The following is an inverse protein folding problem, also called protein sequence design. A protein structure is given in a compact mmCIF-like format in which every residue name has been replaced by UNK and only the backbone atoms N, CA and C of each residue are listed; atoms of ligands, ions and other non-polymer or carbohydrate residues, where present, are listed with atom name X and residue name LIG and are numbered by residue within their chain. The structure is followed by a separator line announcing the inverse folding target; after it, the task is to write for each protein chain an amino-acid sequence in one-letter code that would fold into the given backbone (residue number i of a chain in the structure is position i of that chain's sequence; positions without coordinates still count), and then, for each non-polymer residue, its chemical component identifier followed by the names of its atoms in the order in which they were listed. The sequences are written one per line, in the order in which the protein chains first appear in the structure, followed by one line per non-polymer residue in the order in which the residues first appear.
data_IF_339848835842
#
_entry.id   IF_339848835842
#
_cell.length_a   1.000
_cell.length_b   1.000
_cell.length_c   1.000
_cell.angle_alpha   90.00
_cell.angle_beta   90.00
_cell.angle_gamma   90.00
#
_symmetry.space_group_name_H-M   'P 1'
#
loop_
_entity.id
_entity.type
_entity.pdbx_description
1 polymer ?
#
# COMPACT_ATOMS: atom_id res chain seq x y z
N UNK A 1 -1.08 -16.61 20.97
CA UNK A 1 -0.98 -14.86 21.01
C UNK A 1 -0.86 -13.98 19.73
N UNK A 2 -1.94 -13.36 19.89
CA UNK A 2 -1.93 -11.84 18.66
C UNK A 2 -0.53 -11.41 18.75
N UNK A 3 0.28 -10.94 17.76
CA UNK A 3 1.38 -10.40 17.66
C UNK A 3 0.75 -8.87 17.51
N UNK A 4 1.48 -7.84 17.43
CA UNK A 4 1.49 -6.82 17.49
C UNK A 4 1.51 -6.22 15.86
N UNK A 5 1.46 -6.76 14.95
CA UNK A 5 1.05 -6.79 13.35
C UNK A 5 -0.28 -7.30 13.46
N UNK A 6 -0.57 -8.52 13.60
CA UNK A 6 -2.24 -8.81 14.11
C UNK A 6 -2.87 -7.52 14.10
N UNK A 7 -3.33 -7.48 15.84
CA UNK A 7 -3.77 -6.34 16.64
C UNK A 7 -3.63 -4.80 15.46
N UNK A 8 -2.80 -4.65 14.87
CA UNK A 8 -2.62 -3.74 13.80
C UNK A 8 -3.41 -3.60 12.72
N UNK A 9 -3.62 -5.09 12.11
CA UNK A 9 -4.07 -5.30 10.43
C UNK A 9 -5.42 -5.53 11.16
N UNK A 10 -5.74 -6.06 12.21
CA UNK A 10 -7.39 -6.22 12.33
C UNK A 10 -8.25 -4.48 12.90
N UNK A 11 -7.44 -3.94 13.06
CA UNK A 11 -7.52 -1.95 13.62
C UNK A 11 -7.73 -1.53 12.19
N UNK A 12 -7.01 -1.86 11.23
CA UNK A 12 -7.20 -1.43 10.10
C UNK A 12 -8.23 -2.20 9.04
N UNK A 13 -8.27 -3.11 9.14
CA UNK A 13 -9.68 -3.58 8.28
C UNK A 13 -11.07 -3.49 8.88
N UNK A 14 -10.64 -3.00 10.22
CA UNK A 14 -12.25 -2.81 11.00
C UNK A 14 -12.39 -1.32 11.00
N UNK A 15 -11.33 -0.74 11.23
CA UNK A 15 -11.66 1.21 11.30
C UNK A 15 -11.84 1.64 9.75
N UNK A 16 -13.02 2.43 10.17
CA UNK A 16 -14.15 2.67 8.88
C UNK A 16 -13.68 5.27 8.94
N UNK A 17 -12.90 5.00 9.76
CA UNK A 17 -12.06 6.33 9.94
C UNK A 17 -10.93 6.75 10.20
N UNK A 18 -10.20 7.51 10.42
CA UNK A 18 -8.74 7.93 10.64
C UNK A 18 -8.22 6.86 11.87
N UNK A 19 -7.16 6.11 11.33
CA UNK A 19 -6.73 5.37 12.07
C UNK A 19 -5.47 5.88 12.83
N UNK A 20 -5.08 5.55 13.48
CA UNK A 20 -3.38 6.36 14.36
C UNK A 20 -3.09 5.20 15.59
N UNK A 21 -1.83 5.53 15.91
CA UNK A 21 -1.07 4.69 16.38
C UNK A 21 -1.57 4.80 18.28
N UNK A 22 -1.76 6.16 18.40
CA UNK A 22 -2.66 6.14 19.39
C UNK A 22 -3.96 6.07 19.71
N UNK A 23 -4.38 5.99 19.10
CA UNK A 23 -5.76 5.40 18.55
C UNK A 23 -6.08 3.41 19.06
N UNK A 24 -5.40 3.00 18.35
CA UNK A 24 -5.13 1.56 18.66
C UNK A 24 -4.36 1.32 20.08
N UNK A 25 -3.58 1.99 20.74
CA UNK A 25 -3.01 2.34 22.04
C UNK A 25 -4.45 2.58 22.94
N UNK A 26 -5.14 3.03 22.81
CA UNK A 26 -6.50 3.59 23.36
C UNK A 26 -7.12 2.64 23.45
N UNK A 27 -7.82 1.59 21.92
CA UNK A 27 -8.72 0.62 21.77
C UNK A 27 -8.00 -0.76 22.93
N UNK A 28 -6.86 -0.54 22.59
CA UNK A 28 -5.84 -2.15 23.20
C UNK A 28 -6.05 -1.72 24.60
N UNK A 29 -6.07 -0.67 25.41
CA UNK A 29 -6.02 -0.46 26.66
C UNK A 29 -4.47 -0.33 27.11
N UNK A 30 -3.68 -0.10 26.08
CA UNK A 30 -2.31 0.17 26.38
C UNK A 30 -1.30 -1.19 25.87
N UNK A 31 -1.84 -2.16 25.41
CA UNK A 31 -1.64 -3.24 25.27
C UNK A 31 -0.26 -3.46 23.95
N UNK A 32 -1.08 -2.62 23.12
CA UNK A 32 0.09 -2.00 22.12
C UNK A 32 0.35 -0.66 22.27
N UNK A 33 1.52 -0.33 22.81
CA UNK A 33 2.50 1.07 22.76
C UNK A 33 2.28 1.83 20.92
N UNK A 34 2.03 2.77 21.20
CA UNK A 34 1.73 3.85 19.92
C UNK A 34 3.52 3.76 19.39
N UNK A 35 4.67 3.73 19.92
CA UNK A 35 5.93 3.54 19.73
C UNK A 35 6.10 2.40 18.99
N UNK A 36 5.96 1.18 19.74
CA UNK A 36 5.44 -0.16 19.13
C UNK A 36 4.97 -0.36 17.97
N UNK A 37 3.81 0.39 17.54
CA UNK A 37 3.42 0.51 16.29
C UNK A 37 4.36 1.27 15.43
N UNK A 38 5.46 2.47 15.47
CA UNK A 38 6.09 3.08 14.89
C UNK A 38 7.29 2.10 14.46
N UNK A 39 7.99 1.53 15.41
CA UNK A 39 8.85 0.42 15.47
C UNK A 39 8.78 -0.42 14.67
N UNK A 40 7.82 -1.03 15.06
CA UNK A 40 6.87 -1.95 13.66
C UNK A 40 6.71 -1.59 12.43
N UNK A 41 6.51 -0.60 12.06
CA UNK A 41 6.64 0.34 10.37
C UNK A 41 7.99 0.33 10.06
N UNK A 42 8.84 0.64 11.04
CA UNK A 42 10.19 1.23 10.62
C UNK A 42 10.86 -0.31 10.46
N UNK A 43 10.49 -1.52 10.88
CA UNK A 43 11.09 -2.57 10.73
C UNK A 43 10.35 -3.35 9.34
N UNK A 44 8.93 -2.98 9.21
CA UNK A 44 8.46 -3.77 7.88
C UNK A 44 9.20 -2.68 7.02
N UNK A 45 10.06 -3.24 6.55
CA UNK A 45 10.86 -2.96 4.99
C UNK A 45 10.09 -3.60 4.14
N UNK A 46 8.74 -2.80 3.86
CA UNK A 46 7.69 -3.73 3.26
C UNK A 46 8.02 -4.04 1.90
N UNK A 47 8.83 -4.93 2.09
CA UNK A 47 9.20 -5.38 0.53
C UNK A 47 8.54 -6.57 0.18
N UNK A 48 8.24 -6.88 -1.77
CA UNK A 48 7.57 -7.90 -2.09
C UNK A 48 8.02 -9.53 -1.36
N UNK A 49 9.11 -9.66 -0.97
CA UNK A 49 9.44 -10.56 0.09
C UNK A 49 9.07 -11.22 0.57
N UNK A 50 8.62 -9.97 1.56
CA UNK A 50 8.21 -10.52 3.37
C UNK A 50 6.70 -10.52 2.46
N UNK A 51 5.90 -10.20 1.80
CA UNK A 51 4.64 -10.30 1.35
C UNK A 51 4.80 -12.10 0.78
N UNK A 52 5.51 -12.37 0.07
CA UNK A 52 5.68 -13.57 -0.58
C UNK A 52 5.60 -14.25 0.56
N UNK A 53 6.56 -14.43 1.65
CA UNK A 53 6.38 -15.36 2.80
C UNK A 53 5.05 -15.46 3.48
N UNK A 54 4.39 -15.09 3.52
CA UNK A 54 2.75 -14.64 3.94
C UNK A 54 1.72 -15.39 2.85
N UNK A 55 1.90 -14.69 1.56
CA UNK A 55 1.15 -15.22 1.10
C UNK A 55 1.56 -16.15 0.07
N UNK A 56 2.41 -17.13 0.31
CA UNK A 56 2.98 -18.42 -0.38
C UNK A 56 2.24 -19.85 -0.21
N UNK A 57 1.99 -20.02 1.28
CA UNK A 57 1.00 -20.50 1.86
C UNK A 57 -0.65 -20.29 1.15
N UNK A 58 -1.20 -19.21 1.12
CA UNK A 58 -2.21 -19.30 0.80
C UNK A 58 -2.13 -19.63 -0.59
N UNK A 59 -1.48 -19.26 -1.00
CA UNK A 59 -1.46 -19.31 -2.63
C UNK A 59 -1.46 -20.86 -2.80
N UNK A 60 -0.88 -22.05 -2.43
CA UNK A 60 -0.55 -23.28 -2.45
C UNK A 60 -2.17 -23.90 -1.80
N UNK A 61 -3.08 -23.02 -1.49
CA UNK A 61 -4.42 -23.47 -1.15
C UNK A 61 -5.01 -23.41 -2.19
N UNK A 62 -4.86 -22.56 -3.43
CA UNK A 62 -6.06 -22.32 -4.00
C UNK A 62 -5.47 -22.39 -5.59
N UNK A 63 -4.21 -22.79 -5.37
CA UNK A 63 -3.55 -23.33 -6.92
C UNK A 63 -4.37 -24.14 -7.57
N UNK A 64 -4.14 -23.75 -8.84
CA UNK A 64 -5.27 -24.14 -10.12
C UNK A 64 -4.27 -24.26 -11.70
N UNK A 65 -4.21 -25.51 -12.50
CA UNK A 65 -3.57 -25.16 -13.87
C UNK A 65 -4.26 -24.21 -14.56
N UNK A 66 -5.15 -23.40 -14.38
CA UNK A 66 -5.49 -22.44 -15.26
C UNK A 66 -5.87 -21.37 -14.38
N UNK A 67 -5.30 -20.91 -13.46
CA UNK A 67 -5.33 -19.47 -12.96
C UNK A 67 -4.83 -18.50 -13.30
N UNK A 68 -4.92 -17.51 -13.53
CA UNK A 68 -4.48 -15.83 -13.65
C UNK A 68 -3.49 -15.34 -13.07
N UNK A 69 -3.00 -14.51 -13.36
CA UNK A 69 -2.15 -13.23 -12.99
C UNK A 69 -2.51 -12.44 -13.66
N UNK A 70 -3.75 -11.39 -12.73
CA UNK A 70 -4.25 -10.05 -13.17
C UNK A 70 -3.08 -8.83 -12.51
N UNK A 71 -2.88 -7.98 -13.30
CA UNK A 71 -1.93 -7.21 -13.43
C UNK A 71 -2.77 -5.71 -13.43
N UNK A 72 -2.80 -4.97 -12.57
CA UNK A 72 -3.98 -3.67 -12.96
C UNK A 72 -3.48 -2.13 -12.05
N UNK A 73 -3.14 -1.26 -11.89
CA UNK A 73 -2.34 0.16 -11.50
C UNK A 73 -3.91 0.91 -10.39
N UNK A 74 -3.53 0.85 -9.51
CA UNK A 74 -4.65 1.92 -8.95
C UNK A 74 -4.24 3.17 -8.23
N UNK A 75 -4.91 3.83 -8.21
CA UNK A 75 -4.32 5.33 -7.81
C UNK A 75 -5.39 5.64 -6.41
N UNK A 76 -4.29 5.42 -5.58
CA UNK A 76 -5.18 6.44 -4.25
C UNK A 76 -5.15 7.86 -3.65
N UNK A 77 -6.33 8.00 -4.11
CA UNK A 77 -6.00 9.85 -4.24
C UNK A 77 -6.20 10.17 -3.12
N UNK A 78 -5.22 11.09 -2.84
CA UNK A 78 -4.51 11.92 -1.65
C UNK A 78 -4.96 13.30 -1.88
N UNK A 79 -5.56 14.33 -2.33
CA UNK A 79 -6.22 15.54 -2.56
C UNK A 79 -5.16 17.00 -1.91
N UNK A 80 -5.36 16.32 -0.45
CA UNK A 80 -5.17 17.11 0.83
C UNK A 80 -3.27 16.81 1.67
N UNK A 81 -2.44 15.77 0.66
CA UNK A 81 -0.89 15.96 0.96
C UNK A 81 -0.69 16.56 0.18
N UNK A 82 0.74 16.42 0.84
CA UNK A 82 2.47 17.39 -0.04
C UNK A 82 2.53 16.38 -1.10
N UNK A 83 3.10 16.62 -2.14
CA UNK A 83 3.79 16.28 -3.06
C UNK A 83 5.28 15.75 -2.87
N UNK A 84 5.64 14.13 -3.00
CA UNK A 84 6.90 13.79 -3.45
C UNK A 84 6.93 13.20 -4.35
N UNK A 85 7.70 12.07 -4.42
CA UNK A 85 8.33 10.92 -5.29
C UNK A 85 6.85 9.88 -5.07
N UNK A 86 6.55 9.78 -3.83
CA UNK A 86 5.45 9.08 -3.67
C UNK A 86 4.30 9.58 -4.02
N UNK A 87 4.02 10.60 -3.39
CA UNK A 87 2.57 11.16 -3.98
C UNK A 87 2.72 12.36 -4.91
N UNK A 88 2.27 12.14 -6.13
CA UNK A 88 2.30 12.79 -7.32
C UNK A 88 0.97 13.00 -8.41
N UNK A 89 0.87 13.85 -9.14
CA UNK A 89 -0.06 14.14 -10.09
C UNK A 89 -0.09 12.81 -11.08
N UNK A 90 -1.28 12.06 -11.05
CA UNK A 90 -1.38 11.12 -12.06
C UNK A 90 -2.92 10.80 -12.97
N UNK A 91 -2.56 10.48 -14.00
CA UNK A 91 -4.00 10.81 -15.30
C UNK A 91 -5.15 9.51 -14.33
N UNK A 92 -5.94 9.56 -14.17
CA UNK A 92 -7.00 8.46 -14.00
C UNK A 92 -8.13 8.40 -14.69
N UNK A 93 -7.85 7.27 -15.22
CA UNK A 93 -8.64 7.05 -16.46
C UNK A 93 -10.02 6.65 -16.12
N UNK A 94 -10.41 6.27 -14.68
CA UNK A 94 -11.79 6.62 -14.59
C UNK A 94 -12.64 7.75 -14.13
N UNK A 95 -11.93 8.81 -13.73
CA UNK A 95 -12.43 9.89 -13.63
C UNK A 95 -12.16 10.88 -15.11
N UNK A 96 -10.90 10.39 -16.03
CA UNK A 96 -10.67 11.16 -17.09
C UNK A 96 -10.08 12.70 -16.53
N UNK A 97 -9.22 12.76 -15.39
CA UNK A 97 -9.03 13.81 -14.76
C UNK A 97 -7.37 13.38 -13.82
N UNK A 98 -6.73 14.64 -14.13
CA UNK A 98 -5.32 14.82 -13.61
C UNK A 98 -5.41 14.77 -11.98
N UNK A 99 -5.19 13.88 -11.24
CA UNK A 99 -5.51 13.26 -9.70
C UNK A 99 -3.69 13.41 -9.17
N UNK A 100 -4.02 14.11 -7.73
CA UNK A 100 -3.22 13.92 -7.01
C UNK A 100 -3.07 12.61 -5.85
N UNK A 101 -2.16 11.91 -6.20
CA UNK A 101 -2.30 10.31 -5.66
C UNK A 101 -1.14 9.73 -5.24
N UNK A 102 -1.40 8.29 -5.02
CA UNK A 102 0.05 7.36 -5.03
C UNK A 102 -0.76 6.49 -5.68
N UNK A 103 -0.10 6.16 -7.11
CA UNK A 103 -0.08 5.26 -8.03
C UNK A 103 0.46 4.31 -7.35
N UNK A 104 0.08 3.05 -7.50
CA UNK A 104 0.89 1.35 -7.35
C UNK A 104 0.21 0.39 -8.20
N UNK A 105 1.07 -0.60 -8.87
CA UNK A 105 0.92 -1.87 -9.62
C UNK A 105 0.59 -2.72 -8.73
N UNK A 106 -0.26 -3.42 -8.91
CA UNK A 106 -0.49 -4.60 -8.46
C UNK A 106 -0.58 -5.89 -9.28
N UNK A 107 -0.67 -6.98 -8.72
CA UNK A 107 -0.48 -8.28 -9.00
C UNK A 107 -1.17 -9.03 -8.25
N UNK A 108 -2.27 -9.90 -8.51
CA UNK A 108 -3.42 -10.39 -8.03
C UNK A 108 -3.30 -11.94 -8.65
N UNK A 109 -2.89 -13.13 -7.81
CA UNK A 109 -3.56 -14.45 -8.56
C UNK A 109 -5.18 -14.77 -8.30
N UNK A 110 -5.69 -15.29 -9.48
CA UNK A 110 -7.05 -15.66 -9.54
C UNK A 110 -7.38 -16.78 -10.20
N UNK A 111 -8.07 -17.90 -9.17
CA UNK A 111 -8.48 -19.06 -9.69
C UNK A 111 -9.74 -19.21 -9.49
N UNK A 112 -10.63 -20.62 -9.65
CA UNK A 112 -12.27 -20.52 -8.97
C UNK A 112 -12.44 -20.52 -7.62
N UNK A 113 -11.32 -21.30 -6.95
CA UNK A 113 -11.34 -21.54 -5.21
C UNK A 113 -10.91 -19.91 -4.71
N UNK A 114 -10.71 -18.63 -5.63
CA UNK A 114 -10.44 -17.37 -4.75
C UNK A 114 -9.53 -16.62 -5.60
N UNK A 115 -9.26 -15.76 -4.78
CA UNK A 115 -8.16 -14.89 -5.18
C UNK A 115 -7.03 -14.12 -4.27
N UNK A 116 -5.83 -14.18 -4.19
CA UNK A 116 -4.91 -14.13 -3.42
C UNK A 116 -4.17 -12.51 -4.07
N UNK A 117 -3.67 -11.69 -3.18
CA UNK A 117 -2.97 -10.66 -3.86
C UNK A 117 -1.13 -11.43 -3.75
N UNK A 118 -0.41 -11.25 -4.65
CA UNK A 118 0.64 -11.25 -5.08
C UNK A 118 2.10 -10.80 -4.42
N UNK A 119 1.72 -9.67 -4.82
CA UNK A 119 2.85 -8.09 -5.33
C UNK A 119 2.30 -6.88 -4.92
N UNK A 120 2.73 -5.50 -4.51
CA UNK A 120 2.29 -4.62 -5.06
C UNK A 120 3.35 -3.79 -5.28
N UNK A 121 3.55 -2.91 -6.08
CA UNK A 121 4.63 -1.92 -5.97
C UNK A 121 3.77 -0.52 -6.10
N UNK A 122 4.66 1.12 -5.12
CA UNK A 122 4.13 1.80 -5.51
C UNK A 122 4.89 2.60 -6.57
N UNK A 123 4.31 3.24 -7.63
CA UNK A 123 5.45 3.83 -8.31
C UNK A 123 5.38 5.46 -7.89
N UNK A 124 7.29 5.32 -7.52
CA UNK A 124 8.13 6.29 -6.73
C UNK A 124 8.33 7.37 -8.17
N UNK A 125 7.85 8.19 -8.53
CA UNK A 125 8.59 9.50 -9.30
C UNK A 125 10.21 9.66 -8.28
N UNK A 126 11.33 9.74 -9.40
CA UNK A 126 12.54 10.21 -8.98
C UNK A 126 12.38 11.91 -9.49
N UNK A 127 11.87 12.31 -10.32
CA UNK A 127 11.66 13.45 -10.83
C UNK A 127 10.22 14.35 -11.59
N UNK A 128 9.72 15.64 -11.18
CA UNK A 128 8.50 16.15 -11.76
C UNK A 128 9.12 17.64 -12.44
N UNK A 129 8.35 17.71 -13.53
CA UNK A 129 8.16 19.02 -13.76
C UNK A 129 6.94 19.21 -14.30
N UNK A 130 7.05 20.67 -14.42
CA UNK A 130 5.98 21.46 -14.74
C UNK A 130 5.83 21.53 -15.97
N UNK A 131 4.45 21.15 -16.60
CA UNK A 131 3.96 20.59 -17.60
C UNK A 131 4.20 21.45 -18.90
N UNK A 132 4.18 22.65 -18.63
CA UNK A 132 4.17 24.40 -19.89
C UNK A 132 6.15 24.25 -20.09
N UNK A 133 6.20 24.32 -18.92
CA UNK A 133 8.04 24.69 -19.16
C UNK A 133 9.07 23.67 -19.24
N UNK A 134 8.53 22.39 -18.96
CA UNK A 134 9.67 21.45 -18.50
C UNK A 134 10.29 21.76 -17.80
N UNK A 135 10.26 22.90 -16.66
CA UNK A 135 11.37 22.99 -15.42
C UNK A 135 11.32 22.33 -14.61
N UNK A 136 12.08 21.26 -14.05
CA UNK A 136 11.89 20.62 -12.81
C UNK A 136 11.80 21.00 -11.51
N UNK A 137 10.54 20.77 -10.93
CA UNK A 137 9.96 21.11 -10.16
C UNK A 137 10.44 20.71 -8.81
N UNK A 138 10.63 19.14 -8.78
CA UNK A 138 10.84 18.51 -7.73
C UNK A 138 11.73 17.59 -8.16
N UNK A 139 13.07 16.59 -7.61
CA UNK A 139 14.14 15.58 -7.92
C UNK A 139 14.33 14.90 -6.41
N UNK A 140 14.21 13.25 -6.47
CA UNK A 140 14.80 12.80 -5.42
C UNK A 140 16.07 12.96 -5.34
N UNK A 141 16.24 13.39 -3.79
CA UNK A 141 17.77 13.45 -2.75
C UNK A 141 18.10 11.97 -3.57
N UNK A 142 19.52 12.11 -4.46
CA UNK A 142 20.44 10.98 -4.63
C UNK A 142 21.21 10.38 -3.65
#
# INVERSE_FOLDING_TARGET
MQTTLDLYTDYLLSSFGQTTATGLSRLTDGAVGHDAVTDLLNRLQGDNRTLWQHVKPLIHQIQEPDGLLLTDDSIAHKPHSDENGLVTTHYDHTSGQYVRGINFVSLLYQTSQGQCPLSFEPVIKTQQCERKTRQVVWRSAS
#
